data_IF_142073298253
#
_entry.id   IF_142073298253
#
_cell.length_a   1.000
_cell.length_b   1.000
_cell.length_c   1.000
_cell.angle_alpha   90.00
_cell.angle_beta   90.00
_cell.angle_gamma   90.00
#
_symmetry.space_group_name_H-M   'P 1'
#
loop_
_entity.id
_entity.type
_entity.pdbx_description
1 polymer ?
#
# COMPACT_ATOMS: atom_id res chain seq x y z
N UNK A 1 -17.60 7.43 10.96
CA UNK A 1 -17.79 7.23 12.12
C UNK A 1 -16.04 6.52 11.94
N UNK A 2 -14.73 7.49 12.12
CA UNK A 2 -13.50 6.84 12.54
C UNK A 2 -13.39 5.50 12.90
N UNK A 3 -13.48 4.08 12.34
CA UNK A 3 -12.91 2.96 12.92
C UNK A 3 -11.77 2.55 13.79
N UNK A 4 -11.65 2.30 14.88
CA UNK A 4 -10.59 2.40 15.80
C UNK A 4 -9.35 1.24 14.72
N UNK A 5 -7.93 1.86 14.79
CA UNK A 5 -6.56 0.99 14.54
C UNK A 5 -7.01 -0.36 15.40
N UNK A 6 -6.56 -1.37 14.27
CA UNK A 6 -6.76 -2.72 14.73
C UNK A 6 -5.02 -3.21 14.71
N UNK A 7 -4.45 -2.96 15.73
CA UNK A 7 -3.46 -3.89 15.74
C UNK A 7 -2.84 -5.32 16.21
N UNK A 8 -2.55 -5.70 15.29
CA UNK A 8 -1.83 -7.06 15.71
C UNK A 8 -0.67 -7.34 15.86
N UNK A 9 -0.39 -7.83 17.14
CA UNK A 9 1.18 -8.37 17.71
C UNK A 9 1.07 -9.75 16.85
N UNK A 10 2.75 -9.63 16.50
CA UNK A 10 3.42 -11.07 16.28
C UNK A 10 3.09 -11.49 15.11
N UNK A 11 2.68 -10.33 13.95
CA UNK A 11 1.70 -11.23 12.81
C UNK A 11 2.80 -11.71 11.89
N UNK A 12 2.60 -12.84 11.36
CA UNK A 12 3.32 -13.10 10.26
C UNK A 12 3.27 -11.95 8.79
N UNK A 13 4.57 -11.76 7.76
CA UNK A 13 4.53 -11.31 7.12
C UNK A 13 4.91 -12.11 6.32
N UNK A 14 4.71 -13.55 6.38
CA UNK A 14 4.89 -14.51 5.12
C UNK A 14 3.99 -14.42 3.55
N UNK A 15 3.15 -14.12 4.24
CA UNK A 15 1.62 -13.94 2.78
C UNK A 15 1.60 -12.39 2.94
N UNK A 16 2.42 -11.40 3.02
CA UNK A 16 2.65 -10.33 2.74
C UNK A 16 3.86 -9.86 2.00
N UNK A 17 4.82 -10.98 1.87
CA UNK A 17 5.66 -10.88 0.62
C UNK A 17 6.01 -11.84 -0.20
N UNK A 18 6.15 -11.24 -1.96
CA UNK A 18 6.19 -12.29 -2.57
C UNK A 18 7.02 -13.62 -2.91
N UNK A 19 8.36 -12.83 -2.36
CA UNK A 19 9.11 -13.92 -1.84
C UNK A 19 9.15 -15.61 -0.99
N UNK A 20 7.49 -15.24 -0.33
CA UNK A 20 7.11 -15.96 0.91
C UNK A 20 8.02 -16.24 1.85
N UNK A 21 9.24 -14.82 2.14
CA UNK A 21 10.09 -15.22 3.39
C UNK A 21 9.34 -15.36 4.83
N UNK A 22 9.95 -16.47 5.54
CA UNK A 22 9.15 -16.43 6.61
C UNK A 22 9.38 -15.41 7.39
N UNK A 23 8.45 -14.26 8.41
CA UNK A 23 9.37 -13.63 8.89
C UNK A 23 7.92 -13.07 10.02
N UNK A 24 7.77 -12.64 11.03
CA UNK A 24 6.78 -12.22 11.85
C UNK A 24 7.64 -10.48 12.46
N UNK A 25 6.12 -9.44 12.42
CA UNK A 25 6.40 -7.94 12.51
C UNK A 25 6.16 -8.20 14.24
N UNK A 26 6.84 -7.17 14.94
CA UNK A 26 6.27 -7.36 16.37
C UNK A 26 4.67 -7.00 16.19
N UNK A 27 4.36 -5.73 15.40
CA UNK A 27 3.22 -4.98 15.37
C UNK A 27 3.11 -5.16 13.95
N UNK A 28 1.50 -5.30 13.46
CA UNK A 28 1.11 -5.11 11.72
C UNK A 28 -0.31 -4.20 12.36
N UNK A 29 -0.88 -3.13 10.95
CA UNK A 29 -1.66 -2.40 11.24
C UNK A 29 -2.04 -2.51 9.45
N UNK A 30 -3.33 -2.26 8.86
CA UNK A 30 -3.88 -2.77 8.23
C UNK A 30 -4.42 -1.00 7.92
N UNK A 31 -4.21 0.02 7.20
CA UNK A 31 -4.74 1.25 6.72
C UNK A 31 -5.43 1.60 5.47
N UNK A 32 -6.47 2.44 5.73
CA UNK A 32 -7.66 2.43 4.17
C UNK A 32 -7.58 3.67 4.04
N UNK A 33 -7.06 4.87 5.09
CA UNK A 33 -7.62 6.00 4.77
C UNK A 33 -6.16 6.86 5.13
N UNK A 34 -6.10 8.28 5.18
CA UNK A 34 -5.43 9.12 5.35
C UNK A 34 -5.29 9.23 6.98
N UNK A 35 -6.64 9.36 7.44
CA UNK A 35 -6.34 9.21 9.48
C UNK A 35 -5.99 8.20 9.75
N UNK A 36 -6.45 7.05 9.29
CA UNK A 36 -5.94 5.48 9.83
C UNK A 36 -4.06 5.85 10.21
N UNK A 37 -3.75 6.09 8.66
CA UNK A 37 -2.13 6.28 8.56
C UNK A 37 -1.68 7.17 9.36
N UNK A 38 -2.22 8.30 9.59
CA UNK A 38 -1.68 9.52 10.52
C UNK A 38 -1.61 8.92 12.17
N UNK A 39 -2.96 8.46 12.32
CA UNK A 39 -3.28 7.71 13.62
C UNK A 39 -2.21 6.48 13.88
N UNK A 40 -1.43 5.63 12.81
CA UNK A 40 -0.61 4.90 13.19
C UNK A 40 0.68 5.67 13.48
N UNK A 41 0.65 5.93 12.83
CA UNK A 41 2.28 7.01 12.80
C UNK A 41 2.04 7.47 14.21
N UNK A 42 1.27 8.18 14.63
CA UNK A 42 1.24 8.82 16.03
C UNK A 42 1.46 7.47 16.78
N UNK A 43 0.76 6.62 16.78
CA UNK A 43 0.49 5.36 17.90
C UNK A 43 2.16 5.02 17.67
N UNK A 44 2.89 5.02 16.55
CA UNK A 44 4.11 4.45 16.41
C UNK A 44 5.49 4.95 17.10
N UNK A 45 5.05 6.42 17.35
CA UNK A 45 5.92 7.78 17.81
C UNK A 45 5.73 7.36 19.49
N UNK A 46 4.45 7.44 19.86
CA UNK A 46 4.10 7.31 21.66
C UNK A 46 4.89 6.01 21.54
N UNK A 47 4.65 5.06 21.11
CA UNK A 47 5.25 3.27 21.64
C UNK A 47 6.53 3.39 21.14
N UNK A 48 7.51 4.14 21.07
CA UNK A 48 9.01 4.45 20.11
C UNK A 48 9.02 3.04 19.41
N UNK A 49 8.21 3.02 18.03
CA UNK A 49 8.45 2.09 17.20
C UNK A 49 9.42 2.51 16.29
N UNK A 50 9.63 1.63 15.58
CA UNK A 50 9.92 2.05 14.30
C UNK A 50 8.69 1.04 13.25
N UNK A 51 8.86 2.16 11.84
CA UNK A 51 7.83 2.17 11.10
C UNK A 51 8.03 1.59 9.85
N UNK A 52 7.77 0.46 9.35
CA UNK A 52 8.24 -0.43 8.01
C UNK A 52 6.74 0.29 7.57
N UNK A 53 6.79 0.47 6.40
CA UNK A 53 5.60 0.84 5.11
C UNK A 53 5.47 -0.17 4.52
N UNK A 54 4.52 -1.37 4.18
CA UNK A 54 4.29 -2.11 3.28
C UNK A 54 3.53 -2.02 2.23
N UNK A 55 3.35 -1.77 0.55
CA UNK A 55 2.78 -1.82 -0.03
C UNK A 55 2.34 -3.36 -0.30
N UNK A 56 2.74 -4.12 -1.61
CA UNK A 56 2.27 -5.61 -2.01
C UNK A 56 3.39 -5.94 -1.74
N UNK A 57 4.70 -5.69 -1.14
CA UNK A 57 5.28 -6.66 -0.54
C UNK A 57 6.34 -7.29 -2.10
N UNK A 58 6.18 -6.63 -2.87
CA UNK A 58 6.99 -7.29 -4.26
C UNK A 58 8.23 -7.03 -4.77
N UNK A 59 8.65 -6.01 -3.86
CA UNK A 59 10.35 -5.67 -4.02
C UNK A 59 11.24 -5.46 -2.97
N UNK A 60 10.60 -6.44 -1.52
CA UNK A 60 11.23 -6.59 -0.41
C UNK A 60 11.84 -8.00 0.27
N UNK A 61 12.93 -7.80 0.40
CA UNK A 61 13.59 -9.38 1.39
C UNK A 61 13.73 -8.41 3.14
N UNK A 62 12.97 -9.71 4.05
CA UNK A 62 12.86 -9.87 4.75
C UNK A 62 14.23 -10.57 5.19
N UNK A 63 14.87 -10.05 6.27
CA UNK A 63 16.31 -10.48 6.93
C UNK A 63 16.21 -11.33 8.06
N UNK A 64 14.58 -11.18 8.57
CA UNK A 64 14.19 -11.86 10.07
C UNK A 64 12.84 -11.24 10.14
N UNK A 65 12.51 -11.55 11.18
CA UNK A 65 11.47 -10.92 11.68
C UNK A 65 11.84 -9.04 12.18
N UNK A 66 10.65 -8.49 11.96
CA UNK A 66 10.69 -7.18 11.80
C UNK A 66 10.50 -6.71 13.23
N UNK A 67 11.01 -5.78 14.21
CA UNK A 67 10.72 -5.83 15.56
C UNK A 67 9.87 -4.55 15.83
N UNK A 68 9.48 -3.92 14.83
CA UNK A 68 8.53 -2.75 14.81
C UNK A 68 7.47 -2.69 14.13
N UNK A 69 7.05 -1.57 13.90
CA UNK A 69 5.57 -1.52 13.02
C UNK A 69 5.58 -1.66 11.81
N UNK A 70 4.97 -2.61 11.39
CA UNK A 70 4.82 -2.78 9.93
C UNK A 70 3.26 -2.05 9.70
N UNK A 71 3.21 -1.22 8.35
CA UNK A 71 1.81 -0.40 8.25
C UNK A 71 1.61 -0.80 6.48
N UNK A 72 0.61 -1.46 6.47
CA UNK A 72 -0.14 -2.11 5.19
C UNK A 72 -0.96 -0.95 4.49
N UNK A 73 -0.22 -0.85 3.48
CA UNK A 73 -1.35 0.40 2.66
C UNK A 73 -2.23 0.11 1.77
N UNK A 74 -3.34 -0.43 2.31
CA UNK A 74 -4.75 -0.72 1.68
C UNK A 74 -5.53 0.31 1.28
N UNK A 75 -5.02 1.75 0.73
CA UNK A 75 -5.89 2.83 0.88
C UNK A 75 -6.33 2.53 -0.81
N UNK A 76 -7.51 2.36 -1.07
CA UNK A 76 -8.42 2.35 -2.55
C UNK A 76 -8.66 3.48 -3.02
N UNK A 77 -9.28 3.95 -4.33
CA UNK A 77 -9.31 4.76 -4.52
C UNK A 77 -8.85 5.19 -6.03
N UNK A 78 -9.61 5.79 -7.05
CA UNK A 78 -8.81 6.31 -8.16
C UNK A 78 -9.96 7.10 -9.02
N UNK A 79 -9.25 8.54 -9.58
CA UNK A 79 -10.24 8.96 -10.47
C UNK A 79 -9.40 9.99 -11.19
N UNK A 80 -10.17 10.70 -12.10
CA UNK A 80 -9.78 11.40 -13.35
C UNK A 80 -9.77 12.42 -13.45
N UNK A 81 -8.72 13.59 -13.07
CA UNK A 81 -8.83 14.65 -13.15
C UNK A 81 -8.26 15.58 -14.65
N UNK A 82 -8.67 17.19 -14.80
CA UNK A 82 -7.99 17.34 -15.71
C UNK A 82 -8.69 16.94 -17.03
N UNK A 83 -9.63 16.68 -17.00
CA UNK A 83 -9.49 15.53 -18.16
C UNK A 83 -10.80 16.94 -19.58
N UNK A 84 -9.27 17.18 -20.94
CA UNK A 84 -9.83 17.97 -21.95
C UNK A 84 -8.90 16.77 -23.08
N UNK A 85 -9.01 18.06 -23.96
CA UNK A 85 -8.70 17.40 -25.71
C UNK A 85 -7.25 16.92 -25.73
N UNK A 86 -6.43 17.16 -24.67
CA UNK A 86 -4.70 17.02 -24.15
C UNK A 86 -4.36 15.99 -23.69
N UNK A 87 -5.21 15.51 -22.62
CA UNK A 87 -5.20 14.34 -21.80
C UNK A 87 -5.99 14.37 -20.99
N UNK A 88 -5.79 13.27 -19.91
CA UNK A 88 -6.32 13.27 -18.18
C UNK A 88 -5.59 12.59 -17.24
N UNK A 89 -5.08 13.73 -16.32
CA UNK A 89 -4.67 13.17 -14.70
C UNK A 89 -5.38 11.65 -14.29
N UNK A 90 -4.59 10.77 -14.15
CA UNK A 90 -5.01 9.33 -13.39
C UNK A 90 -4.61 9.86 -11.71
N UNK A 91 -5.58 9.87 -11.19
CA UNK A 91 -5.30 9.81 -9.30
C UNK A 91 -5.59 8.91 -8.91
N UNK A 92 -4.40 8.14 -7.99
CA UNK A 92 -4.54 7.03 -7.68
C UNK A 92 -4.08 6.81 -5.90
N UNK A 93 -4.78 6.39 -5.09
CA UNK A 93 -4.33 6.22 -3.64
C UNK A 93 -3.67 4.69 -3.87
N UNK A 94 -2.65 5.61 -2.75
CA UNK A 94 -1.54 4.31 -2.99
C UNK A 94 -1.24 3.09 -2.75
N UNK A 95 -2.51 2.54 -2.24
CA UNK A 95 -2.90 1.24 -1.99
C UNK A 95 -3.41 0.14 -2.99
N UNK A 96 -4.47 1.14 -4.31
CA UNK A 96 -4.81 0.32 -5.29
C UNK A 96 -3.62 -0.42 -6.13
N UNK A 97 -4.32 -1.17 -6.53
CA UNK A 97 -3.16 -2.27 -6.94
C UNK A 97 -2.93 -1.95 -8.66
N UNK A 98 -1.49 -1.88 -8.75
CA UNK A 98 -0.82 -1.57 -9.61
C UNK A 98 -1.17 -1.93 -11.66
N UNK A 99 -1.29 -3.16 -11.07
CA UNK A 99 -1.78 -3.92 -12.77
C UNK A 99 -3.22 -3.37 -13.03
N UNK A 100 -4.14 -3.44 -12.08
CA UNK A 100 -5.67 -3.32 -12.20
C UNK A 100 -5.53 -1.62 -12.67
N UNK A 101 -4.85 -0.72 -11.89
CA UNK A 101 -4.87 0.81 -12.60
C UNK A 101 -4.45 0.63 -13.64
N UNK A 102 -3.24 0.11 -14.32
CA UNK A 102 -3.49 -0.27 -15.70
C UNK A 102 -4.09 -0.55 -17.24
N UNK A 103 -4.67 -1.60 -16.34
CA UNK A 103 -6.32 -2.09 -16.77
C UNK A 103 -6.98 -0.76 -16.53
N UNK A 104 -7.36 -0.32 -16.04
CA UNK A 104 -8.51 0.75 -15.74
C UNK A 104 -8.29 1.91 -16.35
N UNK A 105 -7.01 2.58 -16.46
CA UNK A 105 -6.70 3.47 -17.81
C UNK A 105 -6.81 2.75 -19.32
N UNK A 106 -6.74 1.88 -19.56
CA UNK A 106 -6.65 1.28 -21.08
C UNK A 106 -8.02 1.22 -21.39
N UNK A 107 -8.73 0.47 -20.36
CA UNK A 107 -10.58 0.29 -20.60
C UNK A 107 -10.93 1.73 -20.39
N UNK A 108 -10.37 2.76 -20.16
CA UNK A 108 -10.64 3.85 -20.33
C UNK A 108 -10.29 4.58 -21.65
N UNK A 109 -10.28 4.43 -22.37
CA UNK A 109 -9.47 4.34 -24.11
C UNK A 109 -7.71 5.58 -23.40
N UNK A 110 -7.71 5.78 -22.29
CA UNK A 110 -5.88 6.43 -21.99
C UNK A 110 -4.72 5.55 -22.35
N UNK A 111 -3.53 6.30 -22.83
CA UNK A 111 -2.52 5.50 -23.28
C UNK A 111 -1.35 6.28 -22.12
N UNK A 112 -0.36 5.55 -21.95
CA UNK A 112 0.59 5.93 -21.60
C UNK A 112 1.60 4.99 -20.31
N UNK A 113 1.07 3.98 -19.72
CA UNK A 113 1.13 3.27 -18.79
C UNK A 113 1.19 1.56 -19.20
N UNK A 114 0.82 1.32 -20.53
CA UNK A 114 0.48 0.50 -20.77
C UNK A 114 1.33 -0.71 -20.58
N UNK A 115 2.86 -0.14 -21.26
CA UNK A 115 3.96 -0.95 -21.29
C UNK A 115 4.69 -1.35 -19.51
N UNK A 116 3.76 -0.97 -18.43
CA UNK A 116 4.13 -1.01 -17.07
C UNK A 116 2.87 -2.07 -16.46
N UNK A 117 2.03 -2.70 -17.56
CA UNK A 117 1.48 -4.04 -17.41
C UNK A 117 1.85 -5.28 -16.63
N UNK A 118 1.25 -6.01 -15.69
CA UNK A 118 1.56 -6.95 -14.65
C UNK A 118 2.79 -6.67 -14.15
N UNK A 119 2.85 -5.29 -13.98
CA UNK A 119 4.07 -5.19 -12.57
C UNK A 119 3.32 -5.11 -11.38
N UNK A 120 3.72 -6.23 -10.24
CA UNK A 120 3.13 -6.62 -9.07
C UNK A 120 3.47 -5.21 -7.80
N UNK A 121 2.47 -5.01 -6.85
CA UNK A 121 2.19 -4.21 -6.01
C UNK A 121 1.57 -3.06 -6.31
N UNK A 122 1.43 -2.17 -5.52
CA UNK A 122 0.57 -1.06 -5.28
C UNK A 122 0.63 0.47 -5.51
N UNK A 123 0.07 1.09 -6.22
CA UNK A 123 0.12 2.31 -6.63
C UNK A 123 1.61 3.37 -6.05
N UNK A 124 1.57 3.38 -4.87
CA UNK A 124 2.12 4.44 -3.76
C UNK A 124 3.81 3.65 -3.72
N UNK A 125 3.84 2.31 -3.81
CA UNK A 125 5.08 1.58 -3.50
C UNK A 125 5.97 2.20 -4.78
#
# INVERSE_FOLDING_TARGET
MSQALEIQERASLQRLNTLAVPATARYLVEVENAVQLKQALCWADDHEQSVLVLGGGSNLVFAGDYPGLVILMALRGRSWERVDDHGAVLVLKAGENWHEAVLYAARSGYRGIENLALIPGTAGA
#
